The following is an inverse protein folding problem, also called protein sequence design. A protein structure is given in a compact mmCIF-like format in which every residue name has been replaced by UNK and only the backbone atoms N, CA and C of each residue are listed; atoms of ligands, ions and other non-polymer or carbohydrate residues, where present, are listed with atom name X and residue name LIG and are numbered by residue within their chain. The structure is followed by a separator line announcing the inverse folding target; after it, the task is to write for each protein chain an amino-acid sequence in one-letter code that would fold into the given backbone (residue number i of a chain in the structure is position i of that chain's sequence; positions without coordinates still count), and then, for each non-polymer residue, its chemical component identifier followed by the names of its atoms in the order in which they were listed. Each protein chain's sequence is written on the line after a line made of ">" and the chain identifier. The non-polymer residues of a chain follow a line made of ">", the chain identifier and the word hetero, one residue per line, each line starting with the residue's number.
data_IF_820755543643
#
_entry.id   IF_820755543643
#
_cell.length_a   1.000
_cell.length_b   1.000
_cell.length_c   1.000
_cell.angle_alpha   90.00
_cell.angle_beta   90.00
_cell.angle_gamma   90.00
#
_symmetry.space_group_name_H-M   'P 1'
#
loop_
_entity.id
_entity.type
_entity.pdbx_description
1 polymer ?
#
# COMPACT_ATOMS: atom_id res chain seq x y z
N UNK A 1 -20.98 14.46 -24.93
CA UNK A 1 -22.56 14.15 -24.36
C UNK A 1 -21.53 13.98 -22.89
N UNK A 2 -21.24 14.65 -21.70
CA UNK A 2 -20.84 14.48 -20.62
C UNK A 2 -20.05 13.61 -20.09
N UNK A 3 -18.91 13.67 -20.08
CA UNK A 3 -17.92 13.19 -19.03
C UNK A 3 -18.14 14.20 -17.41
N UNK A 4 -18.84 13.65 -16.82
CA UNK A 4 -19.15 13.96 -14.92
C UNK A 4 -17.80 13.03 -15.01
N UNK A 5 -16.91 14.05 -14.30
CA UNK A 5 -15.63 13.40 -14.06
C UNK A 5 -16.33 13.21 -12.66
N UNK A 6 -16.73 12.09 -12.38
CA UNK A 6 -17.06 11.02 -10.94
C UNK A 6 -15.55 11.33 -10.03
N UNK A 7 -15.02 12.58 -9.44
CA UNK A 7 -13.80 12.65 -8.81
C UNK A 7 -15.23 12.47 -7.08
N UNK A 8 -14.70 10.66 -7.06
CA UNK A 8 -15.30 10.74 -5.76
C UNK A 8 -14.22 10.62 -4.87
N UNK A 9 -14.62 11.26 -3.99
CA UNK A 9 -13.91 11.72 -2.91
C UNK A 9 -13.58 10.62 -1.85
N UNK A 10 -12.06 10.50 -1.77
CA UNK A 10 -11.52 9.97 -0.45
C UNK A 10 -11.57 9.86 0.69
N UNK A 11 -12.56 9.51 1.44
CA UNK A 11 -12.47 10.00 2.42
C UNK A 11 -11.53 9.19 3.78
N UNK A 12 -10.59 9.45 4.10
CA UNK A 12 -9.97 9.25 5.45
C UNK A 12 -10.28 9.21 7.00
N UNK A 13 -10.76 8.29 7.81
CA UNK A 13 -11.18 8.77 9.09
C UNK A 13 -10.19 8.15 10.00
N UNK A 14 -10.15 8.73 10.87
CA UNK A 14 -8.28 8.96 11.69
C UNK A 14 -9.49 8.26 12.95
N UNK A 15 -8.85 7.33 13.56
CA UNK A 15 -9.88 6.65 14.83
C UNK A 15 -8.72 7.34 15.70
N UNK A 16 -7.54 6.85 15.90
CA UNK A 16 -6.25 7.38 16.61
C UNK A 16 -5.31 8.27 16.59
N UNK A 17 -5.47 9.72 15.97
CA UNK A 17 -4.65 10.56 15.43
C UNK A 17 -3.45 10.44 15.19
N UNK A 18 -3.00 10.78 17.01
CA UNK A 18 -2.00 10.31 17.68
C UNK A 18 -0.80 9.30 17.41
N UNK A 19 -1.49 8.39 17.75
CA UNK A 19 -0.92 6.96 16.81
C UNK A 19 -0.75 6.41 15.46
N UNK A 20 -1.51 7.21 14.86
CA UNK A 20 -1.39 6.95 13.30
C UNK A 20 -0.37 8.15 12.92
N UNK A 21 0.07 9.55 13.67
CA UNK A 21 1.03 9.81 13.23
C UNK A 21 2.07 10.01 13.53
N UNK A 22 2.22 9.26 14.78
CA UNK A 22 3.17 9.01 15.55
C UNK A 22 4.24 7.71 14.73
N UNK A 23 3.64 6.75 14.23
CA UNK A 23 3.77 5.43 13.19
C UNK A 23 4.11 6.05 11.92
N UNK A 24 3.26 6.97 11.33
CA UNK A 24 4.18 7.44 9.76
C UNK A 24 5.31 8.23 10.16
N UNK A 25 5.49 8.57 10.67
CA UNK A 25 6.79 9.99 10.94
C UNK A 25 7.90 8.69 11.88
N UNK A 26 7.64 7.80 12.76
CA UNK A 26 8.65 6.58 12.85
C UNK A 26 8.87 5.77 11.97
N UNK A 27 8.18 4.96 11.18
CA UNK A 27 8.19 4.57 10.03
C UNK A 27 7.92 5.11 8.69
N UNK A 28 7.69 5.12 7.82
CA UNK A 28 7.20 6.27 6.58
C UNK A 28 7.12 4.80 5.72
N UNK A 29 7.93 3.54 5.71
CA UNK A 29 7.86 2.80 4.62
C UNK A 29 6.93 1.78 4.89
N UNK A 30 6.53 1.19 6.28
CA UNK A 30 5.40 0.38 6.62
C UNK A 30 4.57 1.29 7.41
N UNK A 31 4.50 2.18 8.12
CA UNK A 31 3.90 2.50 9.44
C UNK A 31 1.98 3.52 9.00
N UNK A 32 2.57 3.38 8.04
CA UNK A 32 0.90 3.08 6.85
C UNK A 32 0.02 2.12 7.32
N UNK A 33 0.69 1.24 6.81
CA UNK A 33 0.14 0.05 6.66
C UNK A 33 -0.20 -0.45 8.19
N UNK A 34 1.02 -0.57 8.72
CA UNK A 34 0.69 -0.85 10.36
C UNK A 34 -0.21 -0.16 10.88
N UNK A 35 -0.84 1.08 10.53
CA UNK A 35 -1.48 1.78 11.24
C UNK A 35 -3.14 1.33 10.83
N UNK A 36 -3.25 0.78 9.77
CA UNK A 36 -4.30 0.34 9.00
C UNK A 36 -4.61 -1.36 9.38
N UNK A 37 -3.49 -1.83 9.73
CA UNK A 37 -3.23 -2.88 10.74
C UNK A 37 -4.15 -3.08 12.26
N UNK A 38 -3.47 -2.06 12.67
CA UNK A 38 -4.14 -1.62 14.32
C UNK A 38 -5.11 -0.51 14.17
N UNK A 39 -6.16 -0.61 13.30
CA UNK A 39 -7.20 0.38 13.34
C UNK A 39 -7.22 1.57 13.87
N UNK A 40 -6.03 2.15 13.19
CA UNK A 40 -5.27 3.82 13.77
C UNK A 40 -6.51 4.68 12.59
N UNK A 41 -6.54 4.53 11.91
CA UNK A 41 -7.25 4.60 10.31
C UNK A 41 -7.62 4.24 9.60
N UNK A 42 -8.87 4.41 8.87
CA UNK A 42 -9.64 3.30 7.92
C UNK A 42 -10.12 4.53 6.57
N UNK A 43 -10.37 3.96 5.89
CA UNK A 43 -11.52 4.32 4.81
C UNK A 43 -12.29 4.12 4.02
N UNK A 44 -13.50 5.05 4.09
CA UNK A 44 -15.06 4.87 3.47
C UNK A 44 -15.27 3.88 2.25
N UNK A 45 -14.44 3.86 1.43
CA UNK A 45 -14.49 3.22 0.17
C UNK A 45 -13.91 1.86 0.10
N UNK A 46 -12.64 2.00 -0.66
CA UNK A 46 -11.25 0.97 -0.75
C UNK A 46 -10.33 1.32 -0.88
N UNK A 47 -9.46 0.39 -0.23
CA UNK A 47 -8.00 1.03 0.36
C UNK A 47 -7.10 0.87 -0.85
N UNK A 48 -7.16 0.35 -2.17
CA UNK A 48 -6.56 0.49 -3.45
C UNK A 48 -7.00 2.07 -4.23
N UNK A 49 -8.18 2.43 -3.83
CA UNK A 49 -8.73 4.25 -4.54
C UNK A 49 -7.46 5.07 -3.65
N UNK A 50 -7.28 5.13 -2.38
CA UNK A 50 -6.52 5.66 -1.28
C UNK A 50 -5.09 5.37 -1.83
N UNK A 51 -4.42 4.01 -1.72
CA UNK A 51 -3.04 3.77 -2.00
C UNK A 51 -2.87 4.29 -4.09
N UNK A 52 -3.83 4.20 -4.62
CA UNK A 52 -3.78 5.03 -5.89
C UNK A 52 -3.45 6.71 -6.06
N UNK A 53 -4.22 6.66 -5.37
CA UNK A 53 -4.20 8.08 -4.64
C UNK A 53 -3.06 8.82 -4.50
N UNK A 54 -2.46 8.16 -3.19
CA UNK A 54 -1.24 8.51 -2.76
C UNK A 54 0.11 7.70 -3.41
N UNK A 55 0.00 7.24 -4.68
CA UNK A 55 0.99 6.81 -5.48
C UNK A 55 1.00 8.01 -6.73
N UNK A 56 -0.35 8.56 -7.21
CA UNK A 56 -0.40 9.28 -7.65
C UNK A 56 -0.02 10.76 -7.37
N UNK A 57 -0.18 11.51 -6.21
CA UNK A 57 0.25 12.16 -5.51
C UNK A 57 1.66 12.45 -5.06
N UNK A 58 2.77 11.24 -5.18
CA UNK A 58 3.99 11.04 -5.11
C UNK A 58 4.61 10.89 -6.14
N UNK A 59 4.41 10.81 -7.00
CA UNK A 59 4.77 10.66 -8.87
C UNK A 59 4.53 12.00 -8.93
N UNK A 60 3.05 12.85 -9.13
CA UNK A 60 3.61 14.61 -9.50
C UNK A 60 4.15 15.65 -8.33
N UNK A 61 4.61 14.74 -6.91
CA UNK A 61 5.89 15.55 -6.08
C UNK A 61 6.53 15.45 -6.89
N UNK A 62 7.06 14.24 -7.35
CA UNK A 62 8.87 13.64 -7.80
C UNK A 62 8.99 14.67 -8.68
N UNK A 63 7.56 14.66 -9.72
CA UNK A 63 7.81 15.63 -11.13
C UNK A 63 8.13 17.07 -10.30
N UNK A 64 7.41 17.32 -9.88
CA UNK A 64 7.02 18.71 -9.40
C UNK A 64 9.02 19.47 -8.76
N UNK A 65 9.43 18.50 -8.15
CA UNK A 65 10.87 18.76 -7.21
C UNK A 65 11.62 18.59 -8.44
N UNK A 66 12.10 17.84 -9.22
CA UNK A 66 12.71 18.19 -10.66
C UNK A 66 13.00 19.37 -10.81
N UNK A 67 11.80 20.25 -10.76
CA UNK A 67 11.78 21.70 -11.30
C UNK A 67 11.72 22.58 -10.38
N UNK A 68 12.02 22.35 -8.90
CA UNK A 68 12.04 23.53 -7.66
C UNK A 68 12.87 22.96 -6.49
N UNK A 69 14.59 23.31 -7.29
CA UNK A 69 15.49 23.42 -6.02
C UNK A 69 16.01 25.11 -5.79
N UNK A 70 15.28 25.08 -4.96
CA UNK A 70 15.57 26.70 -4.42
C UNK A 70 14.57 26.63 -2.35
N UNK A 71 15.23 26.86 -2.15
CA UNK A 71 15.48 27.23 -0.47
C UNK A 71 14.52 27.03 0.35
N UNK A 72 14.72 25.56 0.91
CA UNK A 72 14.85 25.25 2.94
C UNK A 72 15.64 24.81 3.68
N UNK A 73 16.29 25.90 4.23
CA UNK A 73 17.67 25.91 4.96
C UNK A 73 17.13 25.43 6.44
N UNK A 74 15.97 25.72 6.87
CA UNK A 74 15.44 25.63 8.18
C UNK A 74 14.99 24.19 8.93
N UNK A 75 14.77 23.52 7.53
CA UNK A 75 13.90 21.85 7.57
C UNK A 75 14.93 21.16 8.34
N UNK A 76 16.40 21.45 7.93
CA UNK A 76 17.25 20.13 7.85
C UNK A 76 17.72 19.83 9.52
N UNK A 77 17.59 20.85 10.33
CA UNK A 77 17.85 20.23 12.08
C UNK A 77 16.55 19.67 12.59
N UNK A 78 15.08 19.50 11.82
CA UNK A 78 14.20 18.70 12.31
C UNK A 78 14.07 17.54 11.82
N UNK A 79 14.49 17.89 10.51
CA UNK A 79 14.69 16.06 9.52
C UNK A 79 16.45 15.07 9.87
N UNK A 80 17.05 16.06 10.49
CA UNK A 80 17.95 15.50 10.87
C UNK A 80 17.83 14.66 12.35
N UNK A 81 16.69 15.48 13.52
CA UNK A 81 16.30 15.41 14.29
C UNK A 81 15.32 13.44 14.62
N UNK A 82 14.06 13.63 13.13
CA UNK A 82 13.72 12.74 12.64
C UNK A 82 14.47 11.62 12.46
N UNK A 83 15.34 11.87 11.31
CA UNK A 83 16.16 10.93 11.03
C UNK A 83 16.76 10.05 12.29
N UNK A 84 17.66 10.30 13.27
CA UNK A 84 18.39 9.83 13.87
C UNK A 84 17.62 9.06 14.69
N UNK A 85 15.87 9.91 15.27
CA UNK A 85 15.28 8.81 16.11
C UNK A 85 14.58 7.72 14.97
N UNK A 86 14.55 7.70 13.56
CA UNK A 86 14.31 6.74 13.32
C UNK A 86 15.46 5.51 13.08
N UNK A 87 16.55 5.84 12.79
CA UNK A 87 17.95 5.31 12.61
C UNK A 87 17.85 4.61 14.26
N UNK A 88 17.61 5.21 15.23
CA UNK A 88 17.45 4.26 16.96
C UNK A 88 16.51 3.37 16.89
N UNK A 89 14.99 3.75 16.13
CA UNK A 89 14.20 2.75 16.24
C UNK A 89 14.20 1.93 15.39
N UNK A 90 14.82 1.68 14.31
CA UNK A 90 15.48 0.79 13.13
C UNK A 90 16.31 -0.29 13.66
N UNK A 91 17.06 0.21 14.45
CA UNK A 91 18.35 -0.32 14.89
C UNK A 91 18.01 -1.68 16.21
N UNK A 92 16.96 -1.65 16.07
CA UNK A 92 16.70 -2.99 17.09
C UNK A 92 15.34 -3.90 16.85
N UNK A 93 15.38 -4.89 16.71
CA UNK A 93 15.42 -5.77 17.46
C UNK A 93 15.43 -7.00 16.95
N UNK A 94 16.75 -7.85 16.79
CA UNK A 94 17.18 -9.08 16.12
C UNK A 94 15.83 -10.32 16.68
N UNK A 95 15.84 -10.13 17.92
CA UNK A 95 14.87 -10.83 19.05
C UNK A 95 13.34 -10.99 17.92
N UNK A 96 12.79 -9.28 17.60
CA UNK A 96 11.62 -8.83 17.11
C UNK A 96 11.07 -10.21 15.82
N UNK A 97 12.69 -9.82 15.14
CA UNK A 97 12.63 -10.54 13.90
C UNK A 97 12.57 -11.87 14.00
N UNK A 98 13.10 -12.63 15.46
CA UNK A 98 13.38 -13.83 16.02
C UNK A 98 11.58 -14.61 16.15
N UNK A 99 10.78 -13.60 16.80
CA UNK A 99 9.83 -13.16 17.13
C UNK A 99 8.71 -13.65 15.88
N UNK A 100 8.66 -12.80 15.14
CA UNK A 100 8.36 -12.84 13.21
C UNK A 100 8.24 -14.28 12.72
N UNK A 101 9.74 -14.67 12.92
CA UNK A 101 10.54 -16.20 11.87
C UNK A 101 9.35 -17.27 12.93
N UNK A 102 9.78 -16.83 14.37
CA UNK A 102 8.79 -18.12 15.04
C UNK A 102 7.78 -18.23 14.61
N UNK A 103 6.56 -17.04 14.25
CA UNK A 103 5.52 -17.01 13.77
C UNK A 103 5.13 -17.57 12.37
N UNK A 104 6.34 -17.97 11.67
CA UNK A 104 6.20 -18.35 10.30
C UNK A 104 5.29 -19.26 9.87
N UNK A 105 4.94 -18.85 9.02
CA UNK A 105 3.20 -18.92 8.32
C UNK A 105 2.83 -20.42 7.92
N UNK A 106 2.25 -21.29 9.00
CA UNK A 106 1.63 -22.43 9.15
C UNK A 106 0.58 -21.97 7.88
N UNK A 107 0.24 -20.67 7.17
CA UNK A 107 -0.48 -20.82 6.23
C UNK A 107 0.18 -21.68 5.17
N UNK A 108 0.20 -22.57 5.33
CA UNK A 108 0.50 -23.46 4.37
C UNK A 108 -0.43 -23.46 2.83
N UNK A 109 -0.03 -24.41 2.09
CA UNK A 109 -0.76 -24.81 0.62
C UNK A 109 -2.17 -24.41 1.02
N UNK A 110 -3.10 -25.24 2.17
CA UNK A 110 -4.13 -24.97 2.19
C UNK A 110 -4.81 -23.68 2.30
N UNK A 111 -4.02 -22.42 2.48
CA UNK A 111 -4.46 -21.30 2.49
C UNK A 111 -4.29 -20.60 1.36
N UNK A 112 -3.46 -20.68 0.56
CA UNK A 112 -3.08 -20.62 -0.80
C UNK A 112 -4.18 -20.98 -1.83
N UNK A 113 -4.22 -22.57 -1.72
CA UNK A 113 -5.10 -23.12 -2.03
C UNK A 113 -7.12 -22.61 -1.97
N UNK A 114 -7.24 -21.60 -1.18
CA UNK A 114 -8.38 -20.81 -1.46
C UNK A 114 -9.03 -19.99 -2.65
N UNK A 115 -7.57 -19.36 -2.90
CA UNK A 115 -7.46 -18.43 -4.52
C UNK A 115 -6.63 -18.37 -5.20
N UNK A 116 -5.64 -19.46 -4.78
CA UNK A 116 -4.75 -19.48 -6.03
C UNK A 116 -5.58 -20.82 -7.21
N UNK A 117 -4.90 -21.10 -8.52
CA UNK A 117 -5.89 -21.51 -9.18
C UNK A 117 -4.93 -22.96 -9.05
N UNK A 118 -5.32 -24.52 -9.08
CA UNK A 118 -4.63 -25.53 -9.10
C UNK A 118 -3.19 -25.55 -9.69
N UNK A 119 -2.80 -24.88 -10.47
CA UNK A 119 -1.28 -25.29 -10.50
C UNK A 119 -0.53 -24.38 -9.71
N UNK A 120 -1.05 -23.64 -8.64
CA UNK A 120 -0.21 -23.14 -6.79
C UNK A 120 0.90 -22.29 -7.64
N UNK A 121 0.62 -21.40 -8.96
CA UNK A 121 1.68 -20.40 -9.09
C UNK A 121 0.98 -18.81 -8.86
N UNK A 122 2.09 -18.64 -7.85
CA UNK A 122 1.98 -16.98 -7.66
C UNK A 122 2.92 -16.18 -8.21
N UNK A 123 1.96 -15.76 -9.70
CA UNK A 123 2.51 -14.97 -10.29
C UNK A 123 1.39 -14.43 -11.34
N UNK A 124 1.56 -12.98 -12.20
CA UNK A 124 0.68 -11.95 -12.65
C UNK A 124 -0.14 -13.07 -14.13
N UNK A 125 -1.37 -13.03 -13.93
CA UNK A 125 -1.61 -13.44 -14.64
C UNK A 125 -1.75 -12.57 -16.14
N UNK A 126 -1.97 -12.88 -17.41
CA UNK A 126 -2.19 -12.43 -18.24
C UNK A 126 -3.60 -12.47 -18.74
N UNK A 127 -3.92 -11.01 -19.25
CA UNK A 127 -5.28 -10.69 -19.60
C UNK A 127 -5.21 -10.25 -20.80
N UNK A 128 -5.59 -11.08 -22.18
CA UNK A 128 -5.96 -10.46 -23.74
C UNK A 128 -6.44 -9.64 -23.96
N UNK A 129 -7.43 -8.91 -23.19
CA UNK A 129 -8.07 -7.61 -23.48
C UNK A 129 -8.61 -7.35 -22.60
N UNK A 130 -8.40 -5.83 -22.20
CA UNK A 130 -9.33 -5.29 -21.18
C UNK A 130 -10.51 -4.89 -21.46
N UNK A 131 -11.12 -5.32 -21.10
CA UNK A 131 -12.68 -5.12 -20.88
C UNK A 131 -13.19 -3.86 -21.04
N UNK A 132 -13.78 -3.14 -22.11
CA UNK A 132 -14.19 -1.98 -22.42
C UNK A 132 -15.36 -1.25 -21.57
N UNK A 133 -15.84 -1.99 -20.68
CA UNK A 133 -16.84 -1.94 -19.67
C UNK A 133 -16.48 -1.96 -18.10
N UNK A 134 -17.16 -1.25 -17.44
CA UNK A 134 -16.23 -1.09 -16.06
C UNK A 134 -16.80 -2.37 -15.14
N UNK A 135 -15.61 -3.73 -14.49
CA UNK A 135 -15.98 -4.73 -14.06
C UNK A 135 -16.72 -4.50 -13.10
N UNK A 136 -18.36 -4.80 -12.72
CA UNK A 136 -18.85 -4.03 -11.24
C UNK A 136 -18.54 -5.88 -10.92
N UNK A 137 -18.43 -6.69 -11.46
CA UNK A 137 -18.96 -8.45 -10.81
C UNK A 137 -17.06 -9.45 -11.64
N UNK A 138 -16.47 -10.02 -10.48
CA UNK A 138 -15.65 -10.38 -11.10
C UNK A 138 -16.55 -11.64 -11.90
N UNK A 139 -15.51 -11.69 -13.01
CA UNK A 139 -15.86 -12.83 -14.60
C UNK A 139 -14.97 -14.04 -13.89
N UNK A 140 -15.48 -15.52 -13.50
CA UNK A 140 -14.47 -16.39 -12.44
C UNK A 140 -14.18 -16.99 -14.37
N UNK A 141 -14.71 -16.98 -15.28
CA UNK A 141 -14.34 -17.70 -16.68
C UNK A 141 -13.10 -16.78 -16.95
N UNK A 142 -13.31 -15.39 -17.20
CA UNK A 142 -12.17 -14.15 -17.82
C UNK A 142 -10.84 -14.75 -16.45
N UNK A 143 -11.25 -14.77 -15.28
CA UNK A 143 -10.19 -14.95 -14.36
C UNK A 143 -9.51 -16.49 -14.86
N UNK A 144 -10.01 -17.52 -14.93
CA UNK A 144 -9.46 -18.32 -15.25
C UNK A 144 -9.03 -18.76 -16.24
N UNK A 145 -8.94 -18.48 -17.42
CA UNK A 145 -8.56 -17.94 -18.64
C UNK A 145 -7.66 -17.43 -18.74
N UNK A 146 -7.04 -16.05 -17.94
CA UNK A 146 -5.82 -15.26 -17.65
C UNK A 146 -5.29 -16.31 -16.90
N UNK A 147 -5.65 -16.86 -15.88
CA UNK A 147 -4.80 -17.95 -15.38
C UNK A 147 -4.00 -18.80 -16.19
N UNK A 148 -4.50 -19.33 -17.60
CA UNK A 148 -3.43 -20.12 -18.57
C UNK A 148 -2.69 -19.27 -18.92
N UNK A 149 -2.87 -18.02 -18.74
CA UNK A 149 -1.31 -17.59 -19.58
C UNK A 149 -0.60 -16.46 -17.99
N UNK A 150 0.61 -17.17 -17.76
CA UNK A 150 1.15 -16.27 -16.70
C UNK A 150 2.80 -15.92 -17.55
N UNK A 151 3.56 -14.96 -16.34
CA UNK A 151 4.69 -14.34 -16.33
C UNK A 151 5.28 -15.13 -15.65
#
# INVERSE_FOLDING_TARGET
>A
SNKSNDILPITLILHKPINFCLRILLDPKIGLGEAYMFENWDTQLRIQDFLALLIRAKTLQLINTISYNNGMKKSEQIISFINFIQHYYHTNSLYGSARNIHKHYDLGNDMFSLFLDPSMTYSCAIFQAIPSHTIINSDNKLLEEAQNEKI
#
